data_IF_010226455192
#
_entry.id   IF_010226455192
#
_cell.length_a   1.000
_cell.length_b   1.000
_cell.length_c   1.000
_cell.angle_alpha   90.00
_cell.angle_beta   90.00
_cell.angle_gamma   90.00
#
_symmetry.space_group_name_H-M   'P 1'
#
loop_
_entity.id
_entity.type
_entity.pdbx_description
1 polymer ?
#
# COMPACT_ATOMS: atom_id res chain seq x y z
N UNK A 1 1.44 -6.11 10.28
CA UNK A 1 0.41 -5.77 10.99
C UNK A 1 1.57 -4.56 11.55
N UNK A 2 1.95 -3.43 11.50
CA UNK A 2 2.50 -2.43 12.27
C UNK A 2 1.60 -1.33 13.08
N UNK A 3 2.04 -1.34 14.21
CA UNK A 3 1.11 -0.01 15.31
C UNK A 3 1.85 1.33 16.14
N UNK A 4 1.76 2.21 15.43
CA UNK A 4 2.38 3.45 15.92
C UNK A 4 1.52 4.35 16.94
N UNK A 5 1.96 4.29 17.74
CA UNK A 5 1.96 4.85 19.08
C UNK A 5 2.58 6.11 19.22
N UNK A 6 3.10 7.14 18.03
CA UNK A 6 3.43 8.13 18.05
C UNK A 6 2.67 9.29 16.95
N UNK A 7 1.95 10.59 17.82
CA UNK A 7 1.39 11.33 16.76
C UNK A 7 1.90 11.81 15.55
N UNK A 8 3.36 11.60 15.18
CA UNK A 8 3.54 11.56 13.58
C UNK A 8 3.52 10.81 12.88
N UNK A 9 2.47 9.65 12.98
CA UNK A 9 2.62 8.40 12.31
C UNK A 9 2.16 8.78 10.54
N UNK A 10 1.59 9.58 10.44
CA UNK A 10 1.66 10.33 8.79
C UNK A 10 2.98 10.69 8.52
N UNK A 11 3.66 11.24 8.89
CA UNK A 11 5.14 11.46 8.56
C UNK A 11 6.00 9.96 8.52
N UNK A 12 5.83 9.24 9.48
CA UNK A 12 6.42 7.80 9.04
C UNK A 12 5.97 6.89 7.76
N UNK A 13 4.54 7.25 8.14
CA UNK A 13 4.39 6.19 6.56
C UNK A 13 4.51 6.73 4.96
N UNK A 14 4.38 8.49 5.73
CA UNK A 14 4.98 9.03 4.12
C UNK A 14 6.05 8.41 3.65
N UNK A 15 7.23 8.81 4.44
CA UNK A 15 8.38 8.45 4.74
C UNK A 15 8.90 7.04 3.95
N UNK A 16 8.23 5.83 5.10
CA UNK A 16 8.12 4.62 3.91
C UNK A 16 7.29 4.23 2.40
N UNK A 17 6.22 5.13 2.05
CA UNK A 17 5.59 5.41 0.72
C UNK A 17 6.75 5.74 -0.32
N UNK A 18 7.35 7.13 0.32
CA UNK A 18 8.87 7.51 -0.54
C UNK A 18 9.84 6.52 -0.76
N UNK A 19 10.45 5.76 0.34
CA UNK A 19 11.53 5.16 0.44
C UNK A 19 11.61 3.75 -0.24
N UNK A 20 9.85 3.56 -0.25
CA UNK A 20 9.78 2.09 -0.96
C UNK A 20 10.18 2.49 -2.35
N UNK A 21 8.98 3.84 -2.88
CA UNK A 21 8.82 4.30 -4.04
C UNK A 21 10.63 4.29 -5.00
N UNK A 22 11.36 4.91 -4.24
CA UNK A 22 12.73 5.15 -4.55
C UNK A 22 13.86 3.77 -4.92
N UNK A 23 13.52 2.92 -4.27
CA UNK A 23 14.15 0.96 -4.12
C UNK A 23 13.32 0.84 -5.23
N UNK A 24 11.71 1.03 -5.43
CA UNK A 24 11.66 -0.44 -5.97
C UNK A 24 11.66 0.36 -7.80
N UNK A 25 11.94 1.65 -7.54
CA UNK A 25 12.33 2.28 -9.40
C UNK A 25 13.60 1.78 -9.73
N UNK A 26 14.62 1.00 -8.96
CA UNK A 26 16.01 0.89 -9.68
C UNK A 26 16.19 -0.44 -10.37
N UNK A 27 14.41 -1.22 -10.17
CA UNK A 27 14.45 -2.45 -10.87
C UNK A 27 13.66 -2.78 -12.15
N UNK A 28 13.49 -1.30 -12.52
CA UNK A 28 12.79 -1.14 -13.54
C UNK A 28 13.65 -0.25 -14.84
N UNK A 29 13.32 -0.47 -16.17
CA UNK A 29 14.10 -0.01 -16.98
C UNK A 29 13.68 1.29 -17.57
N UNK A 30 14.09 2.43 -17.97
CA UNK A 30 14.06 3.77 -18.44
C UNK A 30 12.81 3.51 -19.16
N UNK A 31 12.17 3.14 -20.17
CA UNK A 31 10.84 2.81 -20.98
C UNK A 31 9.77 2.25 -20.15
N UNK A 32 10.23 1.61 -19.31
CA UNK A 32 9.26 0.88 -18.11
C UNK A 32 8.62 1.95 -16.78
N UNK A 33 9.65 2.87 -16.52
CA UNK A 33 9.48 3.96 -15.55
C UNK A 33 8.68 5.07 -16.71
N UNK A 34 8.87 5.40 -18.02
CA UNK A 34 8.02 6.25 -18.58
C UNK A 34 7.09 5.81 -18.65
N UNK A 35 6.46 4.67 -18.60
CA UNK A 35 5.02 3.78 -19.73
C UNK A 35 4.31 3.85 -18.60
N UNK A 36 4.98 3.51 -17.08
CA UNK A 36 4.79 3.16 -15.49
C UNK A 36 3.86 2.33 -15.94
N UNK A 37 4.56 1.11 -16.28
CA UNK A 37 3.95 -0.32 -16.60
C UNK A 37 5.30 -1.03 -17.25
N UNK A 38 5.46 -2.38 -17.67
CA UNK A 38 5.83 -2.92 -18.20
C UNK A 38 5.57 -4.42 -18.72
N UNK A 39 6.12 -4.82 -20.11
CA UNK A 39 5.09 -5.72 -21.15
C UNK A 39 6.00 -6.90 -20.88
N UNK A 40 5.15 -7.94 -20.71
CA UNK A 40 5.38 -9.35 -20.52
C UNK A 40 4.35 -10.72 -20.39
N UNK A 41 5.23 -11.49 -21.12
CA UNK A 41 4.30 -13.10 -21.64
C UNK A 41 3.86 -13.51 -20.21
N UNK A 42 2.67 -13.78 -20.18
CA UNK A 42 1.83 -14.23 -19.05
C UNK A 42 2.11 -15.90 -18.93
N UNK A 43 1.96 -16.57 -17.76
CA UNK A 43 2.10 -18.07 -18.21
C UNK A 43 1.06 -18.98 -18.95
N UNK A 44 0.23 -18.38 -19.36
CA UNK A 44 -0.53 -18.82 -20.51
C UNK A 44 0.21 -18.49 -21.98
N UNK A 45 1.32 -18.20 -22.14
CA UNK A 45 1.81 -17.60 -23.21
C UNK A 45 1.24 -16.13 -24.00
N UNK A 46 -0.14 -15.27 -23.19
CA UNK A 46 -0.51 -13.75 -23.32
C UNK A 46 0.79 -12.52 -23.51
N UNK A 47 0.88 -11.91 -24.10
CA UNK A 47 1.55 -10.65 -23.84
C UNK A 47 0.41 -9.74 -23.17
N UNK A 48 0.58 -9.34 -22.02
CA UNK A 48 0.57 -8.27 -20.90
C UNK A 48 1.22 -7.29 -20.33
N UNK A 49 0.40 -6.24 -20.27
CA UNK A 49 1.16 -4.82 -19.64
C UNK A 49 0.66 -4.73 -17.89
N UNK A 50 1.57 -5.13 -17.37
CA UNK A 50 1.89 -5.21 -15.29
C UNK A 50 2.05 -3.88 -15.26
N UNK A 51 1.31 -2.86 -14.48
CA UNK A 51 1.73 -1.98 -13.85
C UNK A 51 2.82 -1.79 -12.89
N UNK A 52 3.95 -1.06 -12.59
CA UNK A 52 4.66 -0.99 -11.75
C UNK A 52 4.31 -1.66 -10.60
N UNK A 53 5.13 -1.84 -9.88
CA UNK A 53 5.05 -2.33 -8.38
C UNK A 53 5.43 -1.32 -7.29
N UNK A 54 3.72 -1.20 -6.40
CA UNK A 54 3.36 0.12 -6.07
C UNK A 54 3.17 -0.48 -4.23
N UNK A 55 3.09 -0.10 -3.00
CA UNK A 55 2.66 0.07 -2.29
C UNK A 55 1.48 0.94 -1.59
N UNK A 56 0.47 -0.09 -1.14
CA UNK A 56 -1.09 0.75 -0.79
C UNK A 56 -0.96 0.04 1.27
N UNK A 57 -0.85 1.32 1.95
CA UNK A 57 -0.90 1.63 2.95
C UNK A 57 -2.31 2.01 3.72
N UNK A 58 -3.38 0.55 4.08
CA UNK A 58 -4.87 1.35 5.01
C UNK A 58 -4.58 1.52 6.47
N UNK A 59 -4.99 2.75 7.26
CA UNK A 59 -4.44 2.57 8.37
C UNK A 59 -5.75 2.51 9.45
N UNK A 60 -5.64 2.11 10.42
CA UNK A 60 -7.23 2.04 11.15
C UNK A 60 -6.59 3.31 12.64
N UNK A 61 -7.27 4.42 12.46
CA UNK A 61 -7.43 5.09 13.64
C UNK A 61 -8.12 4.81 14.81
N UNK A 62 -7.46 4.08 15.76
CA UNK A 62 -7.86 4.00 16.74
C UNK A 62 -7.84 4.97 18.37
N UNK A 63 -8.94 5.50 18.96
CA UNK A 63 -9.26 6.08 19.94
C UNK A 63 -9.23 5.19 21.52
N UNK A 64 -9.41 5.47 22.28
CA UNK A 64 -9.44 5.39 23.84
C UNK A 64 -10.73 4.53 23.59
N UNK A 65 -12.07 5.09 23.12
CA UNK A 65 -13.32 4.98 22.97
C UNK A 65 -13.63 3.78 22.80
N UNK A 66 -13.09 3.82 20.98
CA UNK A 66 -13.74 2.96 20.02
C UNK A 66 -12.40 1.75 20.34
N UNK A 67 -11.79 1.71 21.64
CA UNK A 67 -11.03 0.39 21.51
C UNK A 67 -11.71 -0.65 22.58
N UNK A 68 -12.37 0.10 23.39
CA UNK A 68 -13.48 -0.44 24.67
C UNK A 68 -14.48 -2.00 24.01
N UNK A 69 -14.96 -1.16 23.22
CA UNK A 69 -15.83 -2.34 22.29
C UNK A 69 -15.21 -3.36 21.17
N UNK A 70 -13.69 -2.99 20.61
CA UNK A 70 -13.60 -3.68 19.53
C UNK A 70 -12.56 -5.07 20.30
N UNK A 71 -12.79 -5.85 19.90
CA UNK A 71 -12.36 -7.32 19.52
C UNK A 71 -11.16 -7.52 18.44
N UNK A 72 -10.24 -8.44 18.82
CA UNK A 72 -8.82 -9.03 17.84
C UNK A 72 -9.87 -8.74 16.80
N UNK A 73 -10.97 -9.92 16.29
CA UNK A 73 -11.49 -9.93 15.04
C UNK A 73 -11.82 -8.91 13.90
N UNK A 74 -12.95 -8.08 15.08
CA UNK A 74 -13.17 -6.55 14.56
C UNK A 74 -11.89 -5.77 14.05
N UNK A 75 -11.06 -5.56 14.85
CA UNK A 75 -9.95 -4.66 14.78
C UNK A 75 -9.32 -5.28 13.20
N UNK A 76 -8.90 -6.63 12.84
CA UNK A 76 -8.37 -7.11 11.86
C UNK A 76 -9.58 -7.07 10.54
N UNK A 77 -11.16 -6.97 10.81
CA UNK A 77 -11.67 -6.57 9.72
C UNK A 77 -11.51 -5.69 9.39
N UNK A 78 -11.66 -3.95 10.18
CA UNK A 78 -11.12 -2.75 10.11
C UNK A 78 -10.07 -2.34 9.31
N UNK A 79 -8.62 -3.33 9.24
CA UNK A 79 -7.19 -3.12 9.12
C UNK A 79 -7.67 -4.23 7.74
N UNK A 80 -8.45 -4.89 7.57
CA UNK A 80 -8.70 -5.75 5.71
C UNK A 80 -9.56 -4.79 5.15
N UNK A 81 -10.23 -3.85 5.41
CA UNK A 81 -10.96 -3.23 4.73
C UNK A 81 -9.92 -1.74 4.37
N UNK A 82 -9.43 -1.16 5.27
CA UNK A 82 -8.72 0.26 5.16
C UNK A 82 -7.79 -0.21 3.97
N UNK A 83 -7.13 -1.80 4.33
CA UNK A 83 -6.15 -2.03 2.67
C UNK A 83 -6.78 -2.24 1.76
N UNK A 84 -7.79 -2.89 1.64
CA UNK A 84 -8.94 -2.59 0.42
C UNK A 84 -8.68 -1.75 -0.30
N UNK A 85 -9.26 -0.79 0.55
CA UNK A 85 -9.74 0.82 0.29
C UNK A 85 -8.64 1.41 -0.20
N UNK A 86 -7.60 1.29 0.34
CA UNK A 86 -6.16 1.61 0.11
C UNK A 86 -5.56 1.44 -1.82
N UNK A 87 -5.91 -0.16 -1.74
CA UNK A 87 -5.51 -0.89 -2.95
C UNK A 87 -6.28 -0.55 -4.15
N UNK A 88 -7.33 0.02 -3.63
CA UNK A 88 -8.67 0.33 -4.90
C UNK A 88 -7.57 1.64 -5.21
N UNK A 89 -7.48 2.51 -4.98
CA UNK A 89 -6.12 3.81 -5.92
C UNK A 89 -4.99 3.00 -6.30
N UNK A 90 -4.71 3.09 -7.56
CA UNK A 90 -3.71 3.09 -8.72
C UNK A 90 -2.37 3.13 -8.18
N UNK A 91 -1.35 2.58 -7.91
CA UNK A 91 -0.21 3.13 -7.30
C UNK A 91 -0.12 3.51 -6.20
N UNK A 92 0.96 4.43 -5.57
CA UNK A 92 1.23 4.57 -4.36
C UNK A 92 0.08 5.50 -3.79
N UNK A 93 -0.23 4.25 -2.65
CA UNK A 93 -1.65 5.16 -1.81
C UNK A 93 -1.28 4.92 -0.62
N UNK A 94 -2.53 5.92 0.50
CA UNK A 94 -2.72 6.20 1.91
C UNK A 94 -4.33 5.69 2.00
N UNK A 95 -4.70 4.95 2.82
CA UNK A 95 -6.22 5.41 2.81
C UNK A 95 -6.27 4.89 4.76
N UNK A 96 -7.01 5.93 5.22
CA UNK A 96 -7.33 5.92 6.57
C UNK A 96 -8.41 6.29 7.20
#
# INVERSE_FOLDING_TARGET
MLVLGQPNWRGVLQKILQDFQSQSRRFYLPEHLNAGAFISTNREGKVQTFPLLSLSIGVVELTPERCSELDAGQLAALASKAKHQAKALPGYSLHV
#
